data_IF_776284138690
#
_entry.id   IF_776284138690
#
_cell.length_a   1.000
_cell.length_b   1.000
_cell.length_c   1.000
_cell.angle_alpha   90.00
_cell.angle_beta   90.00
_cell.angle_gamma   90.00
#
_symmetry.space_group_name_H-M   'P 1'
#
loop_
_entity.id
_entity.type
_entity.pdbx_description
1 polymer ?
#
# COMPACT_ATOMS: atom_id res chain seq x y z
N UNK A 1 -4.63 -8.69 0.48
CA UNK A 1 -5.76 -7.36 0.92
C UNK A 1 -5.59 -8.14 2.52
N UNK A 2 -6.06 -9.91 3.02
CA UNK A 2 -6.17 -10.57 3.76
C UNK A 2 -5.47 -9.80 5.06
N UNK A 3 -4.07 -9.32 4.79
CA UNK A 3 -2.90 -9.25 6.62
C UNK A 3 -3.57 -8.02 6.96
N UNK A 4 -4.05 -6.81 6.16
CA UNK A 4 -3.88 -5.52 6.90
C UNK A 4 -5.57 -5.45 7.94
N UNK A 5 -6.47 -6.30 6.48
CA UNK A 5 -7.91 -6.19 7.21
C UNK A 5 -7.91 -7.36 8.61
N UNK A 6 -6.98 -8.27 8.84
CA UNK A 6 -6.81 -9.36 9.71
C UNK A 6 -6.08 -8.01 11.03
N UNK A 7 -5.23 -7.63 10.75
CA UNK A 7 -4.24 -6.77 11.52
C UNK A 7 -5.67 -5.53 12.22
N UNK A 8 -6.06 -5.01 11.72
CA UNK A 8 -7.44 -4.16 12.16
C UNK A 8 -8.09 -5.11 12.67
N UNK A 9 -8.62 -5.98 12.22
CA UNK A 9 -9.67 -6.49 13.18
C UNK A 9 -9.34 -7.06 14.39
N UNK A 10 -7.64 -7.76 14.58
CA UNK A 10 -7.17 -8.15 15.86
C UNK A 10 -6.82 -6.97 16.34
N UNK A 11 -6.64 -6.00 16.31
CA UNK A 11 -6.38 -4.59 17.25
C UNK A 11 -7.88 -4.09 17.45
N UNK A 12 -9.36 -4.15 16.68
CA UNK A 12 -10.41 -4.10 17.04
C UNK A 12 -10.67 -5.07 18.64
N UNK A 13 -10.45 -6.48 18.50
CA UNK A 13 -11.02 -7.38 19.29
C UNK A 13 -9.81 -7.14 20.49
N UNK A 14 -8.83 -6.59 20.02
CA UNK A 14 -7.91 -6.49 21.53
C UNK A 14 -8.42 -4.79 22.15
N UNK A 15 -8.87 -4.62 21.69
CA UNK A 15 -9.36 -2.34 22.37
C UNK A 15 -10.74 -3.18 22.91
N UNK A 16 -11.11 -4.29 22.46
CA UNK A 16 -12.50 -4.14 23.13
C UNK A 16 -12.64 -5.28 24.15
N UNK A 17 -11.98 -6.35 24.19
CA UNK A 17 -11.08 -7.54 25.49
C UNK A 17 -10.32 -6.67 26.34
N UNK A 18 -9.42 -5.86 26.52
CA UNK A 18 -8.91 -5.57 27.12
C UNK A 18 -8.68 -3.71 27.12
N UNK A 19 -9.69 -3.12 27.01
CA UNK A 19 -10.17 -1.17 27.33
C UNK A 19 -9.04 -0.91 28.11
N UNK A 20 -7.71 0.32 27.32
CA UNK A 20 -6.77 0.48 27.84
C UNK A 20 -7.07 1.37 28.70
N UNK A 21 -6.91 0.79 30.25
CA UNK A 21 -6.96 1.42 31.54
C UNK A 21 -6.73 3.22 31.72
N UNK A 22 -5.52 3.15 30.65
CA UNK A 22 -5.43 4.72 30.88
C UNK A 22 -5.10 5.48 29.24
N UNK A 23 -5.53 6.52 29.43
CA UNK A 23 -5.49 7.36 27.66
C UNK A 23 -3.89 7.38 26.92
N UNK A 24 -3.12 7.20 27.59
CA UNK A 24 -1.69 7.03 26.96
C UNK A 24 -1.55 6.13 26.41
N UNK A 25 -2.05 5.04 26.56
CA UNK A 25 -2.00 3.35 26.08
C UNK A 25 -2.45 3.49 24.51
N UNK A 26 -3.58 4.24 24.38
CA UNK A 26 -4.67 4.18 23.68
C UNK A 26 -3.95 5.45 22.37
N UNK A 27 -2.96 5.97 23.13
CA UNK A 27 -2.32 7.25 22.32
C UNK A 27 -1.44 6.67 21.69
N UNK A 28 -0.62 5.32 22.06
CA UNK A 28 0.79 5.19 21.65
C UNK A 28 0.21 4.16 20.31
N UNK A 29 -0.77 3.38 20.91
CA UNK A 29 -1.46 2.58 19.67
C UNK A 29 -1.97 3.02 18.45
N UNK A 30 -2.93 4.36 18.64
CA UNK A 30 -3.08 5.22 17.27
C UNK A 30 -1.88 5.41 16.90
N UNK A 31 -0.50 6.23 17.54
CA UNK A 31 0.06 6.72 17.14
C UNK A 31 1.11 5.58 16.20
N UNK A 32 1.15 4.47 17.03
CA UNK A 32 1.63 3.22 16.13
C UNK A 32 0.88 2.97 14.61
N UNK A 33 -0.48 2.84 14.83
CA UNK A 33 -0.92 2.47 13.57
C UNK A 33 -1.43 3.50 12.45
N UNK A 34 -1.28 5.10 12.65
CA UNK A 34 -1.27 5.99 12.01
C UNK A 34 0.52 5.99 11.47
N UNK A 35 1.62 5.77 12.03
CA UNK A 35 2.67 5.58 11.45
C UNK A 35 2.75 4.16 10.46
N UNK A 36 1.84 3.04 10.63
CA UNK A 36 2.03 2.08 10.07
C UNK A 36 1.08 2.28 8.16
N UNK A 37 0.30 3.11 8.72
CA UNK A 37 -0.66 3.16 7.71
C UNK A 37 -0.17 4.56 6.92
N UNK A 38 0.61 5.24 7.38
CA UNK A 38 1.57 6.37 6.32
C UNK A 38 2.82 5.17 5.86
N UNK A 39 3.22 4.20 6.02
CA UNK A 39 4.21 3.41 5.56
C UNK A 39 3.59 2.64 4.58
N UNK A 40 2.28 1.74 4.88
CA UNK A 40 2.10 1.20 3.59
C UNK A 40 1.35 1.80 2.75
N UNK A 41 0.92 3.31 2.65
CA UNK A 41 0.72 4.15 1.73
C UNK A 41 2.11 4.50 0.39
N UNK A 42 2.77 4.72 1.22
CA UNK A 42 4.28 5.16 0.34
C UNK A 42 4.54 3.88 0.07
N UNK A 43 4.31 2.45 0.18
CA UNK A 43 4.71 0.66 -0.57
C UNK A 43 3.77 1.28 -1.90
N UNK A 44 2.08 1.28 -1.37
CA UNK A 44 1.53 1.45 -2.25
C UNK A 44 1.54 2.33 -3.42
N UNK A 45 2.15 3.25 -3.29
CA UNK A 45 2.60 4.60 -4.59
C UNK A 45 3.59 3.86 -5.01
N UNK A 46 4.24 3.18 -4.34
CA UNK A 46 5.95 2.98 -5.15
C UNK A 46 4.80 1.67 -6.22
N UNK A 47 4.65 0.81 -5.69
CA UNK A 47 3.64 -0.18 -6.70
C UNK A 47 2.98 -0.09 -7.41
N UNK A 48 2.22 1.01 -7.60
CA UNK A 48 1.26 1.60 -8.54
C UNK A 48 2.15 2.62 -9.30
N UNK A 49 3.69 3.02 -9.43
CA UNK A 49 4.27 3.51 -10.51
C UNK A 49 5.01 2.43 -10.73
N UNK A 50 5.35 1.18 -10.24
CA UNK A 50 6.42 0.37 -11.21
C UNK A 50 5.16 -0.46 -11.80
N UNK A 51 3.72 -0.62 -11.83
CA UNK A 51 2.54 -1.49 -12.16
C UNK A 51 2.72 -0.40 -13.84
N UNK A 52 2.19 0.83 -13.54
CA UNK A 52 2.77 2.00 -14.62
C UNK A 52 3.77 1.62 -15.22
N UNK A 53 4.97 1.94 -15.11
CA UNK A 53 6.74 1.87 -15.66
C UNK A 53 5.99 0.14 -16.32
N UNK A 54 5.75 -1.11 -15.94
CA UNK A 54 5.81 -2.40 -16.39
C UNK A 54 4.70 -2.28 -17.61
N UNK A 55 3.92 -1.62 -17.66
CA UNK A 55 2.38 -1.44 -18.16
C UNK A 55 2.99 -0.79 -19.48
N UNK A 56 3.73 0.76 -19.40
CA UNK A 56 4.73 1.59 -20.40
C UNK A 56 5.81 0.45 -21.42
N UNK A 57 6.22 -0.39 -20.38
CA UNK A 57 7.55 -1.14 -21.07
C UNK A 57 6.68 -2.34 -21.92
N UNK A 58 5.48 -2.95 -21.58
CA UNK A 58 4.89 -3.68 -22.38
C UNK A 58 4.67 -3.08 -23.55
N UNK A 59 3.58 -2.20 -23.50
CA UNK A 59 3.32 -1.21 -25.07
C UNK A 59 4.24 -1.18 -25.63
N UNK A 60 5.78 -0.43 -25.16
CA UNK A 60 6.67 -0.32 -26.39
C UNK A 60 7.10 -1.43 -26.83
N UNK A 61 7.48 -2.42 -25.99
CA UNK A 61 7.38 -4.01 -26.74
C UNK A 61 6.51 -4.20 -27.67
N UNK A 62 5.35 -4.09 -27.26
CA UNK A 62 4.14 -4.72 -28.69
C UNK A 62 4.21 -3.65 -29.40
N UNK A 63 4.46 -2.01 -29.74
CA UNK A 63 4.90 -0.95 -31.08
C UNK A 63 5.80 -1.85 -31.34
N UNK A 64 7.15 -2.45 -31.31
CA UNK A 64 8.34 -2.74 -32.08
C UNK A 64 7.60 -4.19 -32.21
N UNK A 65 6.85 -4.71 -32.02
CA UNK A 65 6.63 -6.27 -32.76
C UNK A 65 5.43 -5.83 -34.09
N UNK A 66 4.61 -4.80 -33.77
CA UNK A 66 3.68 -4.19 -34.93
C UNK A 66 4.20 -3.36 -35.59
N UNK A 67 5.66 -3.17 -35.37
CA UNK A 67 5.93 -2.20 -36.91
C UNK A 67 5.79 -0.70 -36.62
N UNK A 68 5.42 -0.37 -35.35
CA UNK A 68 4.70 1.11 -34.89
C UNK A 68 5.69 1.51 -34.21
N UNK A 69 5.76 3.18 -34.05
CA UNK A 69 6.39 3.83 -33.32
C UNK A 69 6.38 3.63 -31.86
N UNK A 70 7.61 2.95 -31.22
CA UNK A 70 7.77 3.05 -30.00
C UNK A 70 7.33 4.19 -28.98
N UNK A 71 6.66 4.16 -28.01
CA UNK A 71 5.89 5.28 -27.38
C UNK A 71 6.91 5.34 -26.05
N UNK A 72 7.60 5.09 -25.85
CA UNK A 72 8.54 5.24 -25.06
C UNK A 72 9.85 6.17 -26.22
N UNK A 73 9.71 5.98 -26.88
CA UNK A 73 10.83 6.67 -27.79
C UNK A 73 10.39 7.76 -28.72
N UNK A 74 10.87 8.97 -27.72
CA UNK A 74 10.30 10.39 -27.66
C UNK A 74 11.29 10.88 -28.06
#
# INVERSE_FOLDING_TARGET
>A
MNDVTNAASQLVDLMLSDPPTDNADLLDVATKLERDARGLSVIALGLVREAQRLRDFAAARQARMDGTPDPLLH
#
